data_IF_565169224103
#
_entry.id   IF_565169224103
#
_cell.length_a   1.000
_cell.length_b   1.000
_cell.length_c   1.000
_cell.angle_alpha   90.00
_cell.angle_beta   90.00
_cell.angle_gamma   90.00
#
_symmetry.space_group_name_H-M   'P 1'
#
loop_
_entity.id
_entity.type
_entity.pdbx_description
1 polymer ?
#
# COMPACT_ATOMS: atom_id res chain seq x y z
N UNK A 1 1.38 -18.55 1.30
CA UNK A 1 1.60 -16.96 0.46
C UNK A 1 1.89 -15.88 1.08
N UNK A 2 2.72 -15.11 1.25
CA UNK A 2 2.87 -14.01 2.13
C UNK A 2 2.29 -12.84 1.44
N UNK A 3 1.58 -12.08 2.09
CA UNK A 3 1.09 -10.85 1.30
C UNK A 3 1.50 -9.54 1.75
N UNK A 4 1.66 -8.60 1.33
CA UNK A 4 2.28 -7.47 1.55
C UNK A 4 1.24 -5.96 1.28
N UNK A 5 1.01 -5.61 1.71
CA UNK A 5 -0.15 -3.95 1.64
C UNK A 5 1.20 -3.02 1.43
N UNK A 6 1.28 -2.17 0.46
CA UNK A 6 2.05 -1.43 -0.12
C UNK A 6 1.57 -0.49 -0.65
N UNK A 7 2.20 1.13 0.03
CA UNK A 7 1.72 2.56 -0.19
C UNK A 7 3.06 2.76 -1.20
N UNK A 8 2.04 3.27 -2.32
CA UNK A 8 3.17 4.29 -3.12
C UNK A 8 2.67 5.78 -3.54
N UNK A 9 3.49 6.78 -3.31
CA UNK A 9 3.69 7.98 -3.52
C UNK A 9 3.85 8.59 -5.20
N UNK A 10 3.14 9.24 -5.87
CA UNK A 10 3.01 10.05 -6.94
C UNK A 10 3.47 11.43 -6.34
N UNK A 11 4.75 12.12 -6.85
CA UNK A 11 4.62 13.58 -6.70
C UNK A 11 3.73 14.84 -7.94
N UNK A 12 4.13 14.29 -8.83
CA UNK A 12 3.19 14.83 -10.23
C UNK A 12 1.63 14.71 -9.18
N UNK A 13 1.02 13.82 -8.69
CA UNK A 13 -0.17 13.55 -8.66
C UNK A 13 -0.58 14.09 -7.36
N UNK A 14 0.62 14.48 -6.47
CA UNK A 14 0.31 14.83 -4.95
C UNK A 14 -0.50 13.71 -4.20
N UNK A 15 -0.11 12.53 -4.98
CA UNK A 15 -0.90 11.28 -3.97
C UNK A 15 -0.69 10.14 -3.29
N UNK A 16 -1.71 9.32 -2.48
CA UNK A 16 -0.85 8.30 -2.10
C UNK A 16 -2.24 7.40 -3.09
N UNK A 17 -1.66 5.92 -3.27
CA UNK A 17 -1.97 4.90 -3.93
C UNK A 17 -1.32 4.01 -2.85
N UNK A 18 -2.61 2.70 -2.24
CA UNK A 18 -2.84 1.47 -1.01
C UNK A 18 -3.47 0.55 -2.17
N UNK A 19 -2.44 -0.46 -1.97
CA UNK A 19 -2.87 -1.73 -2.55
C UNK A 19 -2.45 -3.01 -1.48
N UNK A 20 -2.76 -4.01 -1.95
CA UNK A 20 -2.14 -5.63 -1.51
C UNK A 20 -1.80 -6.05 -2.82
N UNK A 21 -0.61 -7.45 -2.64
CA UNK A 21 -0.46 -7.69 -3.65
C UNK A 21 0.57 -9.29 -2.92
N UNK A 22 0.93 -10.27 -3.47
CA UNK A 22 1.49 -11.68 -3.28
C UNK A 22 2.82 -11.14 -3.35
N UNK A 23 3.54 -10.13 -4.91
CA UNK A 23 4.64 -10.09 -5.77
C UNK A 23 4.73 -8.45 -5.97
N UNK A 24 5.82 -8.37 -4.52
CA UNK A 24 5.80 -6.83 -5.07
C UNK A 24 6.17 -6.10 -6.18
N UNK A 25 7.77 -6.48 -5.84
CA UNK A 25 8.30 -6.37 -7.46
C UNK A 25 7.62 -6.24 -8.49
N UNK A 26 7.08 -7.23 -8.99
CA UNK A 26 6.26 -7.01 -10.21
C UNK A 26 5.49 -5.95 -10.00
N UNK A 27 4.48 -5.91 -9.37
CA UNK A 27 3.46 -4.94 -9.14
C UNK A 27 4.28 -3.47 -9.06
N UNK A 28 5.34 -3.47 -8.91
CA UNK A 28 5.66 -1.66 -8.62
C UNK A 28 6.23 -1.33 -9.91
N UNK A 29 6.49 -2.58 -10.89
CA UNK A 29 7.03 -2.64 -12.37
C UNK A 29 5.63 -2.09 -13.46
N UNK A 30 4.65 -2.66 -12.78
CA UNK A 30 3.52 -2.54 -13.69
C UNK A 30 3.08 -1.44 -13.46
N UNK A 31 3.26 -0.88 -12.50
CA UNK A 31 2.89 0.94 -12.19
C UNK A 31 3.63 1.93 -12.35
N UNK A 32 4.82 1.90 -12.79
CA UNK A 32 6.23 2.34 -13.34
C UNK A 32 5.84 2.40 -15.10
N UNK A 33 5.17 1.18 -15.67
CA UNK A 33 5.59 0.66 -16.93
C UNK A 33 3.95 1.31 -17.02
N UNK A 34 3.22 1.62 -16.38
CA UNK A 34 1.84 1.65 -16.54
C UNK A 34 0.80 0.78 -17.57
N UNK A 35 1.54 -0.41 -17.16
CA UNK A 35 0.62 -2.00 -17.67
C UNK A 35 -0.89 -2.09 -18.04
N UNK A 36 -1.01 -1.57 -16.82
CA UNK A 36 -2.80 -1.21 -16.78
C UNK A 36 -3.01 0.12 -17.43
N UNK A 37 -3.25 0.43 -18.94
CA UNK A 37 -3.68 1.52 -19.45
C UNK A 37 -5.34 1.97 -18.54
N UNK A 38 -6.13 1.36 -18.24
CA UNK A 38 -6.91 1.81 -17.85
C UNK A 38 -7.03 2.07 -16.77
N UNK A 39 -6.08 1.82 -15.60
CA UNK A 39 -6.10 2.27 -14.74
C UNK A 39 -6.22 3.31 -13.53
N UNK A 40 -6.34 3.52 -12.59
CA UNK A 40 -6.75 5.07 -11.73
C UNK A 40 -4.98 5.21 -11.56
N UNK A 41 -4.17 4.53 -11.19
CA UNK A 41 -2.52 4.47 -11.77
C UNK A 41 -1.59 4.69 -12.79
N UNK A 42 -2.12 4.55 -14.26
CA UNK A 42 -1.80 4.72 -15.51
C UNK A 42 -1.86 6.11 -15.67
N UNK A 43 -2.62 6.70 -15.03
CA UNK A 43 -2.63 8.82 -15.17
C UNK A 43 -0.92 9.13 -14.65
N UNK A 44 -0.24 8.38 -14.20
CA UNK A 44 1.47 9.08 -13.96
C UNK A 44 2.35 7.59 -13.92
N UNK A 45 3.60 7.89 -13.82
CA UNK A 45 4.74 7.00 -14.09
C UNK A 45 5.43 7.13 -13.02
N UNK A 46 5.34 8.57 -12.50
CA UNK A 46 6.33 8.77 -11.49
C UNK A 46 6.09 7.95 -9.77
N UNK A 47 4.93 7.00 -9.65
CA UNK A 47 4.77 6.10 -8.39
C UNK A 47 6.48 5.25 -7.84
N UNK A 48 6.28 5.76 -6.70
CA UNK A 48 7.52 5.38 -5.88
C UNK A 48 7.10 4.77 -4.52
N UNK A 49 7.95 3.59 -4.00
CA UNK A 49 7.20 3.28 -3.16
C UNK A 49 7.50 3.83 -2.02
N UNK A 50 6.49 3.87 -1.21
CA UNK A 50 6.52 4.96 0.19
C UNK A 50 6.77 4.21 1.46
N UNK A 51 6.07 3.15 1.35
CA UNK A 51 5.84 1.82 2.64
C UNK A 51 5.15 0.75 2.57
N UNK A 52 6.21 -0.51 3.42
CA UNK A 52 5.25 -1.50 3.11
C UNK A 52 5.05 -2.13 4.53
N UNK A 53 3.93 -2.98 4.48
CA UNK A 53 3.35 -3.52 6.05
C UNK A 53 3.22 -5.16 5.14
N UNK A 54 4.55 -5.96 5.76
CA UNK A 54 4.25 -7.43 5.24
C UNK A 54 3.30 -8.04 6.62
N UNK A 55 2.82 -9.18 6.03
CA UNK A 55 1.56 -9.61 6.30
C UNK A 55 1.31 -11.13 6.13
N UNK A 56 0.82 -11.59 7.86
CA UNK A 56 1.19 -12.94 7.54
C UNK A 56 0.10 -13.90 6.48
N UNK A 57 -1.00 -12.98 6.31
CA UNK A 57 -2.00 -13.66 4.97
C UNK A 57 -2.90 -12.96 4.54
N UNK A 58 -3.15 -13.87 3.14
CA UNK A 58 -3.79 -12.53 2.34
C UNK A 58 -5.41 -11.67 2.85
N UNK A 59 -5.54 -12.04 3.82
CA UNK A 59 -7.28 -12.02 4.94
C UNK A 59 -6.35 -10.70 5.73
N UNK A 60 -5.37 -11.08 6.01
CA UNK A 60 -4.80 -9.72 7.42
C UNK A 60 -4.46 -8.30 6.59
N UNK A 61 -3.48 -8.85 5.16
CA UNK A 61 -3.47 -7.59 4.03
C UNK A 61 -4.73 -7.19 3.51
N UNK A 62 -5.72 -7.73 3.29
CA UNK A 62 -6.83 -7.15 2.68
C UNK A 62 -7.41 -6.26 3.78
N UNK A 63 -7.45 -6.67 4.65
CA UNK A 63 -8.21 -5.93 5.54
C UNK A 63 -7.26 -5.01 6.92
N UNK A 64 -5.88 -4.82 6.30
CA UNK A 64 -5.03 -4.05 6.62
C UNK A 64 -5.33 -2.56 5.65
N UNK A 65 -5.74 -3.22 4.52
CA UNK A 65 -4.98 -2.43 3.09
C UNK A 65 -6.89 -1.51 3.52
N UNK A 66 -8.21 -1.88 3.68
CA UNK A 66 -9.26 -1.78 3.65
C UNK A 66 -9.20 -0.91 5.01
N UNK A 67 -8.52 -0.96 6.19
CA UNK A 67 -8.47 -0.08 7.47
C UNK A 67 -7.63 1.14 7.02
N UNK A 68 -6.38 0.98 6.16
CA UNK A 68 -5.83 2.53 5.83
C UNK A 68 -6.70 2.88 4.62
N UNK A 69 -7.39 2.31 3.91
CA UNK A 69 -7.89 3.60 2.88
C UNK A 69 -9.20 4.22 3.23
N UNK A 70 -9.56 3.51 4.41
CA UNK A 70 -11.07 4.04 5.43
C UNK A 70 -10.56 5.24 6.52
N UNK A 71 -9.27 5.09 6.68
CA UNK A 71 -8.81 6.38 7.15
C UNK A 71 -8.98 8.08 6.37
N UNK A 72 -8.83 7.45 5.35
CA UNK A 72 -8.79 9.02 4.43
C UNK A 72 -7.88 10.08 4.54
N UNK A 73 -6.80 9.64 5.54
CA UNK A 73 -6.00 10.87 6.10
C UNK A 73 -4.36 10.72 5.44
N UNK A 74 -3.73 11.37 4.94
CA UNK A 74 -2.35 11.74 4.75
C UNK A 74 -1.15 11.39 5.60
N UNK A 75 -1.65 12.20 7.15
CA UNK A 75 -0.93 11.74 8.15
C UNK A 75 -1.21 10.44 8.86
N UNK A 76 -2.30 10.14 8.87
CA UNK A 76 -2.30 8.43 9.13
C UNK A 76 -1.05 7.63 8.38
N UNK A 77 -0.94 8.09 7.01
CA UNK A 77 -0.12 7.43 5.92
C UNK A 77 1.37 7.26 6.68
N UNK A 78 1.76 8.81 6.57
CA UNK A 78 3.08 9.17 7.22
C UNK A 78 3.29 8.60 8.51
N UNK A 79 2.33 8.16 9.38
CA UNK A 79 2.04 7.90 10.76
C UNK A 79 2.65 6.63 10.52
N UNK A 80 2.13 5.63 10.20
CA UNK A 80 2.40 4.40 9.66
C UNK A 80 4.23 4.25 9.03
N UNK A 81 4.85 4.99 8.46
CA UNK A 81 6.10 4.96 8.52
C UNK A 81 7.00 5.24 9.49
N UNK A 82 6.52 6.63 10.34
CA UNK A 82 6.72 6.72 11.39
C UNK A 82 7.32 6.41 12.21
N UNK A 83 6.23 5.45 12.94
CA UNK A 83 5.05 4.94 14.23
C UNK A 83 5.41 3.70 13.93
N UNK A 84 6.40 2.47 14.06
CA UNK A 84 5.57 0.95 14.01
C UNK A 84 5.44 0.43 14.35
N UNK A 85 4.63 0.95 15.60
CA UNK A 85 3.64 -0.03 16.83
C UNK A 85 2.35 0.52 16.11
N UNK A 86 1.96 1.50 15.27
CA UNK A 86 0.90 1.30 14.65
C UNK A 86 0.79 0.47 14.14
N UNK A 87 1.42 -0.39 13.17
CA UNK A 87 1.56 -1.19 12.12
C UNK A 87 1.38 -2.60 13.13
N UNK A 88 2.21 -2.66 14.38
CA UNK A 88 2.04 -3.85 15.15
C UNK A 88 0.96 -3.93 15.80
N UNK A 89 0.24 -2.90 15.77
CA UNK A 89 -1.00 -2.58 16.50
C UNK A 89 -1.97 -3.74 15.36
N UNK A 90 -1.78 -2.64 14.53
CA UNK A 90 -2.73 -3.19 12.81
C UNK A 90 -2.76 -4.29 12.95
N UNK A 91 -1.56 -5.59 12.50
CA UNK A 91 -0.92 -6.46 12.31
C UNK A 91 -1.60 -7.50 13.52
N UNK A 92 -1.70 -6.94 14.61
CA UNK A 92 -2.30 -8.08 15.82
C UNK A 92 -3.71 -7.96 16.20
N UNK A 93 -4.28 -6.73 15.57
CA UNK A 93 -6.09 -6.23 15.29
C UNK A 93 -6.84 -7.37 14.81
N UNK A 94 -5.88 -7.54 13.11
CA UNK A 94 -6.31 -8.24 12.19
C UNK A 94 -5.43 -9.97 12.03
N UNK A 95 -4.83 -10.23 12.91
CA UNK A 95 -4.51 -11.78 12.86
C UNK A 95 -6.09 -12.15 13.38
N UNK A 96 -5.64 -13.32 12.22
CA UNK A 96 -6.45 -14.24 11.63
C UNK A 96 -6.46 -15.52 11.18
#
# INVERSE_FOLDING_TARGET
MQHSVYIIYSEKMDKFYVGETSDLPKRLEEHKTGFYISSYTSKTRDWVLFFEIECDSKNQAIKIEKHIKEMKSRTYIHNLKKYPEIVEKLKGKYLK
#
